data_IF_191902144752
#
_entry.id   IF_191902144752
#
_cell.length_a   1.000
_cell.length_b   1.000
_cell.length_c   1.000
_cell.angle_alpha   90.00
_cell.angle_beta   90.00
_cell.angle_gamma   90.00
#
_symmetry.space_group_name_H-M   'P 1'
#
loop_
_entity.id
_entity.type
_entity.pdbx_description
1 polymer ?
#
# COMPACT_ATOMS: atom_id res chain seq x y z
N UNK A 1 -4.72 25.08 8.60
CA UNK A 1 -4.25 25.13 7.61
C UNK A 1 -3.36 24.09 6.63
N UNK A 2 -3.47 23.11 5.63
CA UNK A 2 -2.54 22.31 5.87
C UNK A 2 -1.50 22.44 4.99
N UNK A 3 -0.49 22.61 5.49
CA UNK A 3 0.91 22.95 4.99
C UNK A 3 1.72 22.06 3.76
N UNK A 4 1.65 22.38 2.37
CA UNK A 4 1.30 21.20 1.64
C UNK A 4 3.10 21.75 1.47
N UNK A 5 3.84 20.44 2.30
CA UNK A 5 5.42 20.48 1.28
C UNK A 5 5.52 19.53 0.14
N UNK A 6 5.84 20.86 -0.75
CA UNK A 6 6.21 19.85 -1.90
C UNK A 6 8.19 19.37 -2.03
N UNK A 7 8.27 18.18 -1.97
CA UNK A 7 9.76 17.76 -1.79
C UNK A 7 10.51 18.49 -3.27
N UNK A 8 11.36 19.23 -3.41
CA UNK A 8 12.59 19.57 -4.35
C UNK A 8 13.15 18.44 -4.54
N UNK A 9 12.63 17.70 -5.56
CA UNK A 9 13.97 16.43 -5.98
C UNK A 9 14.94 17.25 -6.47
N UNK A 10 16.22 16.34 -6.22
CA UNK A 10 18.15 17.01 -6.68
C UNK A 10 17.93 16.27 -8.05
N UNK A 11 19.14 16.28 -8.55
CA UNK A 11 19.32 16.07 -9.83
C UNK A 11 20.00 14.12 -9.52
N UNK A 12 20.63 13.92 -8.54
CA UNK A 12 20.41 12.48 -8.13
C UNK A 12 19.52 11.71 -8.19
N UNK A 13 18.35 12.41 -7.46
CA UNK A 13 16.84 11.53 -7.39
C UNK A 13 16.19 11.48 -8.55
N UNK A 14 16.29 12.38 -9.73
CA UNK A 14 15.93 12.02 -10.67
C UNK A 14 16.44 11.38 -11.75
N UNK A 15 17.84 11.73 -11.99
CA UNK A 15 19.26 10.28 -12.35
C UNK A 15 18.83 8.50 -12.10
N UNK A 16 18.26 8.94 -10.20
CA UNK A 16 18.04 7.29 -10.23
C UNK A 16 16.75 6.59 -10.22
N UNK A 17 15.87 7.62 -10.44
CA UNK A 17 14.45 7.37 -10.97
C UNK A 17 14.51 6.94 -12.66
N UNK A 18 15.33 7.61 -13.31
CA UNK A 18 15.81 7.04 -14.74
C UNK A 18 16.55 5.97 -15.45
N UNK A 19 17.27 5.25 -14.13
CA UNK A 19 17.85 4.87 -14.02
C UNK A 19 17.31 3.30 -13.22
N UNK A 20 16.98 3.21 -12.12
CA UNK A 20 15.60 2.38 -11.54
C UNK A 20 14.71 2.09 -11.70
N UNK A 21 13.62 3.26 -12.48
CA UNK A 21 12.41 2.86 -12.51
C UNK A 21 11.40 3.83 -11.45
N UNK A 22 12.26 3.87 -10.19
CA UNK A 22 11.95 4.66 -8.98
C UNK A 22 12.70 5.27 -8.21
N UNK A 23 12.25 6.56 -7.63
CA UNK A 23 13.43 7.17 -6.78
C UNK A 23 12.42 7.06 -5.18
N UNK A 24 13.75 6.98 -4.07
CA UNK A 24 12.74 7.14 -2.83
C UNK A 24 12.75 9.08 -2.37
N UNK A 25 11.90 9.38 -2.07
CA UNK A 25 11.67 10.95 -1.56
C UNK A 25 11.23 10.40 0.28
N UNK A 26 12.59 11.26 0.69
CA UNK A 26 12.03 11.19 2.50
C UNK A 26 11.37 12.28 3.06
N UNK A 27 10.90 11.92 3.90
CA UNK A 27 10.16 13.29 4.49
C UNK A 27 8.77 13.75 3.74
N UNK A 28 8.12 13.07 2.56
CA UNK A 28 6.89 13.51 2.34
C UNK A 28 6.04 13.95 2.94
N UNK A 29 5.28 13.22 4.10
CA UNK A 29 4.29 13.83 4.66
C UNK A 29 5.22 13.66 5.92
N UNK A 30 4.28 15.04 6.81
CA UNK A 30 4.80 15.46 8.30
C UNK A 30 4.40 14.50 9.39
N UNK A 31 4.61 14.04 10.35
CA UNK A 31 4.48 13.21 11.03
C UNK A 31 2.65 13.65 11.71
N UNK A 32 2.29 14.53 11.60
CA UNK A 32 0.95 14.96 12.01
C UNK A 32 -0.28 14.02 10.51
N UNK A 33 0.08 14.88 9.32
CA UNK A 33 -0.12 13.95 8.12
C UNK A 33 -0.45 12.61 8.06
N UNK A 34 0.43 12.09 8.32
CA UNK A 34 1.01 10.84 8.12
C UNK A 34 -0.03 9.83 9.51
N UNK A 35 0.11 10.52 10.08
CA UNK A 35 -1.12 10.12 11.70
C UNK A 35 -2.51 9.85 11.32
N UNK A 36 -2.91 11.06 10.66
CA UNK A 36 -4.21 11.73 10.35
C UNK A 36 -4.88 10.84 8.86
N UNK A 37 -4.17 10.53 8.04
CA UNK A 37 -3.71 9.32 6.99
C UNK A 37 -4.11 7.70 7.75
N UNK A 38 -2.96 7.72 8.40
CA UNK A 38 -2.97 6.59 9.24
C UNK A 38 -4.26 5.77 9.80
N UNK A 39 -5.14 6.45 10.28
CA UNK A 39 -6.31 6.85 11.24
C UNK A 39 -7.50 6.40 10.14
N UNK A 40 -7.60 7.26 9.02
CA UNK A 40 -8.18 7.07 8.44
C UNK A 40 -8.43 5.72 7.38
N UNK A 41 -7.16 5.08 7.08
CA UNK A 41 -7.19 3.79 6.18
C UNK A 41 -7.53 3.04 7.28
N UNK A 42 -6.75 3.16 8.42
CA UNK A 42 -7.46 2.05 10.05
C UNK A 42 -9.24 1.67 9.72
N UNK A 43 -9.42 3.22 10.20
CA UNK A 43 -10.98 2.73 9.86
C UNK A 43 -11.39 2.57 8.19
N UNK A 44 -11.36 3.02 7.06
CA UNK A 44 -11.76 1.90 6.04
C UNK A 44 -11.47 0.58 6.05
N UNK A 45 -9.96 0.19 6.83
CA UNK A 45 -9.59 -1.16 6.38
C UNK A 45 -10.90 -2.09 7.05
N UNK A 46 -10.97 -1.48 8.40
CA UNK A 46 -12.21 -2.51 9.12
C UNK A 46 -13.44 -2.47 8.27
N UNK A 47 -13.81 -1.36 7.68
CA UNK A 47 -14.79 -1.43 7.38
C UNK A 47 -14.98 -2.69 5.45
N UNK A 48 -13.79 -3.03 5.49
CA UNK A 48 -13.62 -3.46 3.87
C UNK A 48 -12.83 -4.79 4.77
N UNK A 49 -12.98 -5.04 5.67
CA UNK A 49 -12.26 -6.41 6.21
C UNK A 49 -13.39 -7.68 5.87
N UNK A 50 -12.56 -8.28 5.18
CA UNK A 50 -13.46 -9.69 5.13
C UNK A 50 -14.76 -9.98 5.60
N UNK A 51 -15.82 -9.89 5.20
CA UNK A 51 -17.28 -10.15 5.81
C UNK A 51 -17.15 -11.55 6.45
N UNK A 52 -17.32 -11.63 7.87
CA UNK A 52 -17.22 -12.39 8.84
C UNK A 52 -18.20 -13.46 8.44
N UNK A 53 -18.85 -13.63 7.33
CA UNK A 53 -19.63 -14.85 7.05
C UNK A 53 -18.85 -15.63 6.39
N UNK A 54 -18.05 -14.82 5.48
CA UNK A 54 -16.91 -15.72 4.52
C UNK A 54 -16.16 -16.48 5.48
N UNK A 55 -16.32 -17.71 5.17
CA UNK A 55 -15.52 -19.17 5.59
C UNK A 55 -14.10 -19.13 4.51
N UNK A 56 -13.38 -19.03 5.30
CA UNK A 56 -11.75 -19.44 4.53
C UNK A 56 -12.20 -20.77 3.99
N UNK A 57 -12.03 -20.99 2.71
CA UNK A 57 -12.18 -22.66 1.98
C UNK A 57 -10.82 -23.03 3.34
N UNK A 58 -11.27 -24.98 3.91
CA UNK A 58 -10.06 -25.68 4.07
C UNK A 58 -8.90 -25.30 3.21
N UNK A 59 -7.76 -25.05 4.19
CA UNK A 59 -6.57 -25.36 3.04
C UNK A 59 -6.40 -26.47 2.21
N UNK A 60 -7.16 -26.97 1.53
CA UNK A 60 -6.73 -28.76 0.80
C UNK A 60 -7.54 -28.65 -0.32
N UNK A 61 -7.96 -27.63 -1.39
CA UNK A 61 -8.89 -28.19 -2.33
C UNK A 61 -8.35 -27.23 -3.53
N UNK A 62 -7.56 -26.21 -4.17
CA UNK A 62 -7.43 -25.39 -4.81
C UNK A 62 -5.75 -25.08 -5.21
N UNK A 63 -5.36 -26.22 -5.76
CA UNK A 63 -4.16 -25.75 -6.17
C UNK A 63 -4.64 -24.81 -8.04
N UNK A 64 -3.64 -24.00 -7.88
CA UNK A 64 -3.65 -23.30 -9.43
C UNK A 64 -3.48 -24.04 -10.31
N UNK A 65 -4.91 -23.73 -11.41
CA UNK A 65 -4.77 -25.25 -13.02
C UNK A 65 -5.68 -26.09 -12.06
N UNK A 66 -6.77 -26.06 -12.57
CA UNK A 66 -7.92 -26.64 -13.08
C UNK A 66 -7.72 -27.92 -13.42
N UNK A 67 -7.14 -29.18 -12.80
CA UNK A 67 -7.10 -30.67 -13.46
C UNK A 67 -7.28 -31.26 -11.96
N UNK A 68 -8.07 -32.10 -12.19
CA UNK A 68 -9.00 -32.52 -11.16
C UNK A 68 -7.72 -33.91 -11.33
N UNK A 69 -7.63 -34.22 -9.75
CA UNK A 69 -6.42 -35.42 -9.61
C UNK A 69 -7.27 -36.54 -10.06
N UNK A 70 -6.70 -37.42 -10.78
CA UNK A 70 -6.96 -39.09 -10.97
C UNK A 70 -7.02 -39.73 -9.83
#
# INVERSE_FOLDING_TARGET
MTTINTPILNDQQIADFHENGYAIVRNVLSPDEADKYRRVVQEQAQFNSYPPSLKYPEPGKYTIAGNKMA
#
